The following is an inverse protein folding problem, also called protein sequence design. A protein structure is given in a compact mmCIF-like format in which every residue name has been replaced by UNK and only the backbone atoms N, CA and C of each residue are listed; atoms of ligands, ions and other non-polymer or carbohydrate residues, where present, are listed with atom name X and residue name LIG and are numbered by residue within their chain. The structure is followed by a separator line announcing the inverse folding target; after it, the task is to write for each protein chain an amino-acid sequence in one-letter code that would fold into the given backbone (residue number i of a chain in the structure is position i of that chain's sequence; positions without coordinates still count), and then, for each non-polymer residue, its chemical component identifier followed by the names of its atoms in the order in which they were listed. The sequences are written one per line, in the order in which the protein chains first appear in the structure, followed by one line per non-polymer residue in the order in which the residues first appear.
data_IF_300723462304
#
_entry.id   IF_300723462304
#
_cell.length_a   1.000
_cell.length_b   1.000
_cell.length_c   1.000
_cell.angle_alpha   90.00
_cell.angle_beta   90.00
_cell.angle_gamma   90.00
#
_symmetry.space_group_name_H-M   'P 1'
#
loop_
_entity.id
_entity.type
_entity.pdbx_description
1 polymer ?
#
# COMPACT_ATOMS: atom_id res chain seq x y z
N UNK A 1 -1.39 12.26 8.61
CA UNK A 1 -0.79 10.83 7.98
C UNK A 1 -0.26 10.13 9.40
N UNK A 2 -1.26 8.95 9.98
CA UNK A 2 -0.72 8.65 11.62
C UNK A 2 0.86 7.92 11.20
N UNK A 3 1.34 6.91 12.31
CA UNK A 3 2.70 7.06 12.96
C UNK A 3 2.80 5.90 11.62
N UNK A 4 1.99 5.16 11.24
CA UNK A 4 2.07 4.22 10.24
C UNK A 4 3.50 3.98 8.76
N UNK A 5 4.38 2.96 8.96
CA UNK A 5 4.89 3.30 8.06
C UNK A 5 4.57 3.04 6.43
N UNK A 6 5.30 3.90 5.31
CA UNK A 6 5.07 3.49 3.80
C UNK A 6 4.53 1.74 3.70
N UNK A 7 5.33 0.93 4.12
CA UNK A 7 5.38 -0.26 4.04
C UNK A 7 3.75 -1.17 4.69
N UNK A 8 3.52 -0.78 5.50
CA UNK A 8 2.43 -0.97 6.17
C UNK A 8 0.65 -0.37 5.65
N UNK A 9 1.03 0.80 5.36
CA UNK A 9 -0.39 1.82 4.36
C UNK A 9 0.01 0.95 2.87
N UNK A 10 0.44 0.56 2.94
CA UNK A 10 0.77 -0.01 1.00
C UNK A 10 0.11 -1.20 1.34
N UNK A 11 1.00 -2.12 2.16
CA UNK A 11 0.03 -3.85 2.31
C UNK A 11 -0.95 -3.25 2.91
N UNK A 12 -1.84 -2.77 3.62
CA UNK A 12 -3.67 -2.31 3.89
C UNK A 12 -4.05 -2.05 2.91
N UNK A 13 -3.83 -1.43 2.12
CA UNK A 13 -4.23 -0.79 0.64
C UNK A 13 -4.61 -1.86 -0.64
N UNK A 14 -3.55 -2.58 -0.62
CA UNK A 14 -3.05 -4.09 -0.91
C UNK A 14 -4.29 -5.57 -0.96
N UNK A 15 -4.49 -5.31 0.72
CA UNK A 15 -5.24 -6.08 1.18
C UNK A 15 -6.72 -5.79 1.18
N UNK A 16 -7.08 -4.51 1.41
CA UNK A 16 -8.33 -3.86 0.98
C UNK A 16 -8.76 -4.37 -0.59
N UNK A 17 -7.50 -3.92 -1.51
CA UNK A 17 -8.38 -4.20 -2.79
C UNK A 17 -8.18 -5.66 -3.07
N UNK A 18 -7.78 -6.74 -2.59
CA UNK A 18 -7.19 -7.89 -2.69
C UNK A 18 -8.69 -8.76 -2.14
N UNK A 19 -8.66 -8.37 -0.89
CA UNK A 19 -9.51 -9.36 -0.16
C UNK A 19 -11.21 -8.67 0.49
N UNK A 20 -10.64 -7.18 0.21
CA UNK A 20 -12.18 -6.39 0.84
C UNK A 20 -12.11 -5.90 2.13
N UNK A 21 -10.74 -6.17 3.11
CA UNK A 21 -10.73 -5.90 4.19
C UNK A 21 -9.72 -4.57 4.75
N UNK A 22 -10.53 -4.02 5.77
CA UNK A 22 -9.50 -2.77 6.12
C UNK A 22 -8.93 -3.30 7.72
N UNK A 23 -7.82 -2.47 8.14
CA UNK A 23 -7.55 -2.91 9.63
C UNK A 23 -7.03 -2.03 10.26
N UNK A 24 -7.14 -2.16 11.12
CA UNK A 24 -6.98 -1.25 12.73
C UNK A 24 -5.41 -1.14 12.48
N UNK A 25 -5.15 0.26 12.43
CA UNK A 25 -3.60 0.38 12.60
C UNK A 25 -3.55 1.55 13.95
N UNK A 26 -2.63 0.57 15.27
CA UNK A 26 -2.26 1.59 16.35
C UNK A 26 -1.67 2.40 16.31
N UNK A 27 -1.63 3.15 17.17
CA UNK A 27 -1.03 4.82 17.35
C UNK A 27 -0.23 4.52 18.57
N UNK A 28 0.93 5.42 18.50
CA UNK A 28 1.68 4.95 19.66
C UNK A 28 1.37 4.93 20.64
N UNK A 29 -0.12 5.92 21.13
CA UNK A 29 -0.65 5.48 22.32
C UNK A 29 -0.94 4.56 23.07
N UNK A 30 -1.47 3.62 22.13
CA UNK A 30 -1.88 2.37 22.16
C UNK A 30 -0.84 1.04 22.61
N UNK A 31 0.25 1.72 22.22
CA UNK A 31 1.52 0.60 22.75
C UNK A 31 2.18 1.34 24.03
N UNK A 32 1.88 2.36 24.41
CA UNK A 32 1.76 2.73 25.62
C UNK A 32 1.14 2.50 27.09
N UNK A 33 -0.02 1.89 27.22
CA UNK A 33 -1.22 0.83 27.79
C UNK A 33 -0.58 -0.74 27.90
N UNK A 34 -0.22 -0.87 28.97
CA UNK A 34 0.11 -1.98 29.41
C UNK A 34 -0.98 -2.76 29.14
N UNK A 35 -2.27 -2.72 29.17
CA UNK A 35 -3.43 -3.71 29.15
C UNK A 35 -3.85 -3.52 28.00
N UNK A 36 -3.32 -2.88 27.06
CA UNK A 36 -3.40 -3.07 25.23
C UNK A 36 -2.17 -3.88 24.77
N UNK A 37 -0.50 -4.38 25.42
CA UNK A 37 0.42 -5.18 24.92
C UNK A 37 0.05 -5.92 24.33
N UNK A 38 -0.72 -6.48 24.10
CA UNK A 38 -1.51 -7.33 22.80
C UNK A 38 -1.74 -6.84 21.37
N UNK A 39 -2.19 -5.30 21.29
CA UNK A 39 -2.31 -4.98 19.90
C UNK A 39 -1.63 -4.90 18.37
N UNK A 40 0.24 -5.18 19.29
CA UNK A 40 1.27 -5.33 18.28
C UNK A 40 1.16 -6.50 18.15
N UNK A 41 0.01 -7.84 17.72
CA UNK A 41 0.65 -9.38 17.76
C UNK A 41 -0.77 -9.90 17.03
N UNK A 42 -1.77 -8.33 16.46
CA UNK A 42 -2.98 -9.38 15.85
C UNK A 42 -3.38 -7.94 15.05
N UNK A 43 -4.15 -8.18 13.57
CA UNK A 43 -4.95 -7.61 13.10
C UNK A 43 -6.19 -7.15 12.94
N UNK A 44 -6.67 -6.08 13.55
CA UNK A 44 -8.02 -5.97 13.73
C UNK A 44 -8.62 -5.96 12.57
N UNK A 45 -9.58 -6.32 11.90
CA UNK A 45 -10.72 -5.97 11.32
C UNK A 45 -11.56 -5.02 11.83
N UNK A 46 -11.37 -3.98 11.04
CA UNK A 46 -12.50 -2.29 10.95
C UNK A 46 -13.74 -2.61 10.27
N UNK A 47 -13.35 -3.39 8.74
CA UNK A 47 -14.39 -3.34 7.68
C UNK A 47 -13.99 -4.36 7.03
N UNK A 48 -14.94 -5.05 6.53
CA UNK A 48 -15.48 -5.81 5.63
C UNK A 48 -16.40 -5.15 4.33
N UNK A 49 -15.61 -5.64 3.57
CA UNK A 49 -16.90 -5.25 2.18
C UNK A 49 -17.79 -6.18 1.97
N UNK A 50 -18.97 -6.02 1.66
CA UNK A 50 -20.08 -6.93 1.84
C UNK A 50 -19.92 -7.62 -0.22
N UNK A 51 -19.94 -8.75 0.03
CA UNK A 51 -19.44 -9.52 -1.41
C UNK A 51 -18.47 -9.74 -1.77
N UNK A 52 -17.62 -9.26 -0.46
CA UNK A 52 -15.89 -9.74 -0.76
C UNK A 52 -15.02 -10.72 -0.61
N UNK A 53 -14.18 -10.85 -1.22
CA UNK A 53 -13.36 -12.18 -0.82
C UNK A 53 -13.30 -12.50 0.96
N UNK A 54 -12.97 -11.95 1.62
CA UNK A 54 -13.37 -11.88 2.87
C UNK A 54 -14.74 -12.55 3.64
N UNK A 55 -15.63 -11.55 3.23
CA UNK A 55 -17.28 -12.13 3.63
C UNK A 55 -17.59 -13.48 3.46
N UNK A 56 -16.92 -13.57 2.19
CA UNK A 56 -17.65 -15.33 1.66
C UNK A 56 -16.41 -16.32 2.24
N UNK A 57 -15.50 -16.01 3.03
CA UNK A 57 -14.21 -16.63 3.73
C UNK A 57 -14.88 -16.64 5.22
N UNK A 58 -16.27 -15.79 5.52
CA UNK A 58 -16.44 -15.68 7.23
C UNK A 58 -15.56 -14.75 7.84
N UNK A 59 -14.94 -14.23 7.54
CA UNK A 59 -14.57 -13.30 8.11
C UNK A 59 -15.85 -11.52 8.58
N UNK A 60 -15.47 -11.17 9.61
CA UNK A 60 -16.29 -9.94 10.43
C UNK A 60 -15.54 -9.34 10.58
N UNK A 61 -16.31 -7.60 10.94
CA UNK A 61 -15.62 -6.91 11.62
C UNK A 61 -15.48 -6.82 13.40
N UNK A 62 -14.20 -6.53 13.43
CA UNK A 62 -13.82 -6.43 14.72
C UNK A 62 -12.99 -8.57 15.08
N UNK A 63 -12.94 -9.11 14.21
CA UNK A 63 -12.67 -10.33 13.94
C UNK A 63 -10.72 -9.82 14.13
N UNK A 64 -9.90 -10.44 15.37
CA UNK A 64 -8.75 -10.43 15.77
C UNK A 64 -7.88 -11.12 14.84
N UNK A 65 -7.20 -11.03 13.31
CA UNK A 65 -6.19 -12.26 12.92
C UNK A 65 -4.75 -12.20 13.42
N UNK A 66 -4.68 -13.53 14.12
CA UNK A 66 -3.53 -13.78 14.77
C UNK A 66 -2.54 -14.70 14.43
N UNK A 67 -2.99 -15.44 12.98
CA UNK A 67 -1.66 -16.21 11.55
C UNK A 67 -2.08 -16.07 10.85
N UNK A 68 -1.45 -16.08 9.66
CA UNK A 68 -1.56 -16.13 8.31
C UNK A 68 -0.87 -17.14 7.45
N UNK A 69 -1.29 -18.16 6.82
CA UNK A 69 -0.33 -18.89 5.88
C UNK A 69 0.87 -19.67 6.97
N UNK A 70 2.08 -19.52 6.24
CA UNK A 70 3.44 -19.68 7.10
C UNK A 70 3.40 -19.49 8.51
N UNK A 71 3.10 -18.19 8.69
CA UNK A 71 3.07 -17.62 9.63
C UNK A 71 2.58 -18.33 10.78
N UNK A 72 1.23 -18.94 10.41
CA UNK A 72 0.36 -19.62 11.09
C UNK A 72 1.01 -20.86 11.99
N UNK A 73 2.13 -21.49 11.40
CA UNK A 73 2.42 -22.94 11.81
C UNK A 73 3.72 -23.03 13.02
N UNK A 74 3.86 -22.08 13.41
CA UNK A 74 5.14 -21.66 14.73
C UNK A 74 4.25 -21.82 16.19
N UNK A 75 3.79 -23.17 16.31
CA UNK A 75 3.38 -23.55 17.44
C UNK A 75 3.47 -22.25 18.86
N UNK A 76 2.43 -22.05 19.41
CA UNK A 76 2.29 -21.46 20.84
C UNK A 76 2.83 -20.89 21.26
N UNK A 77 4.37 -20.17 20.59
CA UNK A 77 5.39 -19.67 22.15
C UNK A 77 5.92 -18.36 21.70
N UNK A 78 5.38 -17.59 19.68
CA UNK A 78 6.04 -16.52 19.40
C UNK A 78 4.48 -15.83 18.34
N UNK A 79 4.70 -14.37 19.27
CA UNK A 79 3.17 -13.79 18.73
C UNK A 79 4.08 -13.10 17.52
N UNK A 80 3.07 -13.47 16.24
CA UNK A 80 3.33 -12.82 15.28
C UNK A 80 3.24 -11.19 15.04
N UNK A 81 4.37 -10.52 14.93
CA UNK A 81 3.71 -8.83 14.71
C UNK A 81 2.68 -8.44 13.87
N UNK A 82 2.05 -7.83 13.63
CA UNK A 82 0.74 -7.25 13.29
C UNK A 82 1.30 -6.90 11.67
N UNK A 83 2.52 -6.28 11.36
CA UNK A 83 3.19 -5.85 10.30
C UNK A 83 3.66 -6.62 9.35
N UNK A 84 3.59 -8.37 9.79
CA UNK A 84 4.67 -9.32 9.18
C UNK A 84 3.13 -9.81 8.69
N UNK A 85 1.85 -9.96 9.45
CA UNK A 85 0.56 -10.72 8.99
C UNK A 85 0.26 -9.99 8.13
N UNK A 86 0.25 -8.25 8.34
CA UNK A 86 -0.15 -8.24 6.29
C UNK A 86 0.62 -7.90 5.61
N UNK A 87 1.65 -7.61 5.94
CA UNK A 87 3.29 -8.42 4.88
C UNK A 87 2.72 -9.78 4.11
N UNK A 88 2.53 -10.45 4.84
CA UNK A 88 1.91 -12.21 4.35
C UNK A 88 0.46 -12.40 3.29
N UNK A 89 -0.24 -11.24 3.59
CA UNK A 89 -1.50 -10.88 2.87
C UNK A 89 -0.90 -10.42 1.94
N UNK A 90 -0.18 -9.59 1.76
CA UNK A 90 -0.12 -8.67 0.70
C UNK A 90 0.49 -9.74 -0.39
N UNK A 91 2.10 -10.04 0.12
CA UNK A 91 2.84 -10.92 -0.78
C UNK A 91 2.53 -12.15 -0.94
N UNK A 92 1.35 -12.84 -0.98
CA UNK A 92 0.84 -13.92 -1.26
C UNK A 92 0.23 -13.83 -2.60
N UNK A 93 0.69 -15.11 -3.46
CA UNK A 93 0.33 -15.69 -4.78
C UNK A 93 -1.20 -14.90 -5.53
N UNK A 94 -1.30 -14.94 -6.52
CA UNK A 94 -2.19 -14.70 -7.23
C UNK A 94 -3.11 -16.24 -7.08
N UNK A 95 -4.35 -15.73 -7.19
CA UNK A 95 -4.98 -17.40 -7.10
C UNK A 95 -4.61 -18.62 -6.34
N UNK A 96 -4.47 -18.05 -5.25
CA UNK A 96 -3.89 -19.34 -4.41
C UNK A 96 -5.34 -19.42 -3.00
N UNK A 97 -4.84 -19.78 -2.20
CA UNK A 97 -5.71 -20.26 -1.10
C UNK A 97 -4.37 -19.92 0.01
N UNK A 98 -5.14 -19.17 1.18
CA UNK A 98 -4.25 -19.14 2.52
C UNK A 98 -5.17 -19.12 3.97
N UNK A 99 -4.62 -19.78 4.65
CA UNK A 99 -5.00 -20.47 5.78
C UNK A 99 -5.19 -19.31 6.79
N UNK A 100 -6.05 -18.67 7.13
CA UNK A 100 -6.26 -17.89 8.32
C UNK A 100 -6.62 -17.87 9.32
N UNK A 101 -6.43 -17.76 10.72
CA UNK A 101 -6.75 -17.55 12.10
C UNK A 101 -6.76 -16.51 12.23
N UNK A 102 -8.01 -16.49 13.13
CA UNK A 102 -8.48 -15.23 13.79
C UNK A 102 -8.86 -15.62 15.46
N UNK A 103 -9.46 -15.14 16.11
CA UNK A 103 -10.22 -14.63 17.31
C UNK A 103 -11.42 -13.93 17.40
N UNK A 104 -12.47 -14.22 17.25
CA UNK A 104 -13.52 -13.76 17.52
C UNK A 104 -14.35 -13.68 18.65
N UNK A 105 -14.69 -12.46 19.45
CA UNK A 105 -15.17 -12.29 20.58
C UNK A 105 -16.79 -13.15 20.28
N UNK A 106 -16.97 -13.95 20.89
CA UNK A 106 -18.29 -14.35 21.35
C UNK A 106 -19.16 -14.33 22.57
N UNK A 107 -19.73 -13.99 22.99
CA UNK A 107 -20.71 -14.12 24.29
C UNK A 107 -19.67 -13.73 25.60
N UNK A 108 -18.77 -12.80 25.07
CA UNK A 108 -17.53 -11.85 25.71
C UNK A 108 -16.17 -13.13 25.91
N UNK A 109 -16.24 -14.54 25.09
CA UNK A 109 -15.26 -14.90 25.39
C UNK A 109 -14.30 -15.10 23.94
N UNK A 110 -13.23 -14.93 24.04
CA UNK A 110 -12.21 -14.96 22.70
C UNK A 110 -12.26 -16.57 22.49
N UNK A 111 -12.94 -16.80 21.21
CA UNK A 111 -12.92 -18.22 20.13
C UNK A 111 -11.75 -18.07 19.13
N UNK A 112 -11.00 -19.38 19.36
CA UNK A 112 -10.04 -19.16 18.08
C UNK A 112 -10.76 -20.13 16.62
N UNK A 113 -10.94 -19.43 15.96
CA UNK A 113 -10.89 -19.94 14.49
C UNK A 113 -9.77 -20.22 13.51
N UNK A 114 -10.58 -21.04 12.55
CA UNK A 114 -9.77 -20.78 10.62
C UNK A 114 -10.38 -20.93 9.75
N UNK A 115 -10.07 -20.34 8.95
CA UNK A 115 -10.64 -20.01 8.07
C UNK A 115 -9.95 -20.01 6.50
N UNK A 116 -9.82 -20.80 5.20
CA UNK A 116 -9.31 -20.28 3.96
C UNK A 116 -9.68 -19.13 3.14
N UNK A 117 -9.01 -18.57 3.05
CA UNK A 117 -8.94 -17.04 2.20
C UNK A 117 -8.47 -17.21 0.77
N UNK A 118 -9.35 -17.41 -0.32
CA UNK A 118 -9.03 -17.37 -1.62
C UNK A 118 -8.46 -15.78 -1.88
N UNK A 119 -7.44 -16.00 -2.57
CA UNK A 119 -6.71 -14.88 -3.14
C UNK A 119 -7.07 -14.54 -4.25
N UNK A 120 -7.54 -13.43 -4.95
CA UNK A 120 -7.96 -12.49 -5.91
C UNK A 120 -6.91 -12.59 -6.60
N UNK A 121 -6.99 -12.06 -7.94
CA UNK A 121 -5.91 -11.48 -8.84
C UNK A 121 -5.15 -10.55 -8.21
N UNK A 122 -4.37 -10.32 -8.46
CA UNK A 122 -3.08 -9.44 -8.10
C UNK A 122 -3.30 -7.90 -8.94
N UNK A 123 -3.54 -6.95 -8.69
CA UNK A 123 -3.33 -5.43 -9.50
C UNK A 123 -1.74 -5.88 -10.30
N UNK A 124 -2.10 -5.31 -11.19
CA UNK A 124 -0.78 -5.23 -11.89
C UNK A 124 0.26 -4.06 -11.47
N UNK A 125 -0.25 -3.17 -11.14
CA UNK A 125 0.84 -2.28 -10.25
C UNK A 125 1.23 -2.92 -8.79
N UNK A 126 1.17 -4.01 -8.59
CA UNK A 126 1.61 -4.60 -7.37
C UNK A 126 3.07 -4.92 -7.32
N UNK A 127 3.31 -5.41 -8.35
CA UNK A 127 4.92 -6.07 -9.12
C UNK A 127 5.96 -4.50 -8.70
N UNK A 128 5.24 -3.66 -9.49
CA UNK A 128 6.18 -2.66 -9.11
C UNK A 128 6.30 -1.80 -8.11
N UNK A 129 4.98 -1.64 -7.47
CA UNK A 129 5.09 -1.10 -5.99
C UNK A 129 5.64 -1.48 -5.25
N UNK A 130 5.68 -3.11 -5.09
CA UNK A 130 6.67 -3.58 -3.81
C UNK A 130 8.17 -3.66 -4.60
N UNK A 131 8.54 -3.57 -5.46
CA UNK A 131 9.97 -3.16 -6.06
C UNK A 131 10.64 -1.69 -5.71
N UNK A 132 9.64 -1.20 -5.95
CA UNK A 132 9.86 0.70 -5.13
C UNK A 132 9.80 0.54 -3.63
N UNK A 133 8.78 -0.05 -2.86
CA UNK A 133 8.99 -0.27 -1.55
C UNK A 133 10.33 -1.21 -1.00
N UNK A 134 11.12 -1.85 -1.31
CA UNK A 134 12.08 -2.82 -1.06
C UNK A 134 13.56 -1.51 -1.26
N UNK A 135 13.48 -0.64 -1.86
CA UNK A 135 14.22 0.70 -1.67
C UNK A 135 14.17 1.64 -0.47
N UNK A 136 13.08 1.45 0.33
CA UNK A 136 12.60 1.87 1.40
C UNK A 136 13.24 0.85 2.66
N UNK A 137 13.66 1.33 3.00
CA UNK A 137 14.18 0.38 4.27
C UNK A 137 13.45 0.41 5.48
N UNK A 138 12.87 -0.66 6.16
CA UNK A 138 12.03 -0.94 6.95
C UNK A 138 12.43 -0.85 8.11
N UNK A 139 13.61 -0.77 8.66
CA UNK A 139 14.30 -0.77 10.33
C UNK A 139 14.52 1.00 9.84
N UNK A 140 14.28 0.98 11.74
CA UNK A 140 14.82 2.47 12.16
C UNK A 140 16.24 2.37 12.31
N UNK A 141 16.78 1.64 11.85
CA UNK A 141 18.42 1.99 12.41
C UNK A 141 19.33 3.14 11.65
N UNK A 142 20.42 3.86 12.41
CA UNK A 142 20.82 4.82 11.67
C UNK A 142 21.06 4.75 9.96
N UNK A 143 21.68 3.23 9.76
CA UNK A 143 22.58 3.49 8.28
C UNK A 143 20.61 3.26 7.07
N UNK A 144 19.32 2.70 7.72
CA UNK A 144 18.64 2.94 7.05
C UNK A 144 17.97 4.20 6.71
N UNK A 145 17.97 5.46 7.91
CA UNK A 145 17.96 6.35 7.97
C UNK A 145 18.85 7.43 6.92
N UNK A 146 19.82 6.83 6.59
CA UNK A 146 20.75 7.95 5.70
C UNK A 146 19.98 7.30 4.05
N UNK A 147 19.95 5.73 4.06
CA UNK A 147 19.34 5.21 3.17
C UNK A 147 17.78 6.02 2.47
N UNK A 148 17.41 6.07 3.01
CA UNK A 148 15.65 6.55 3.07
C UNK A 148 16.06 8.64 2.54
N UNK A 149 16.97 9.52 3.08
CA UNK A 149 17.45 10.38 2.53
C UNK A 149 17.75 10.51 1.57
N UNK A 150 18.70 9.60 1.33
CA UNK A 150 19.09 9.57 -0.11
C UNK A 150 18.24 9.27 -1.63
N UNK A 151 17.34 8.17 -1.11
CA UNK A 151 15.84 7.81 -1.21
C UNK A 151 15.40 8.96 -1.92
N UNK A 152 15.00 10.12 -0.98
CA UNK A 152 14.30 11.11 -1.48
C UNK A 152 14.60 12.21 -1.73
N UNK A 153 16.10 12.34 -1.83
CA UNK A 153 17.02 13.20 -2.69
C UNK A 153 16.72 13.24 -3.93
N UNK A 154 17.19 11.44 -4.79
CA UNK A 154 16.90 10.56 -6.08
C UNK A 154 15.47 11.01 -6.58
N UNK A 155 14.27 11.25 -5.94
CA UNK A 155 13.02 11.85 -6.33
C UNK A 155 12.91 12.46 -6.41
N UNK A 156 13.53 13.75 -5.59
CA UNK A 156 13.62 14.82 -6.00
C UNK A 156 13.51 15.59 -6.94
N UNK A 157 15.04 15.11 -7.13
CA UNK A 157 16.11 15.08 -8.65
C UNK A 157 15.11 14.79 -9.58
N UNK A 158 14.08 13.60 -10.06
CA UNK A 158 13.62 13.25 -11.26
C UNK A 158 12.10 13.90 -10.83
N UNK A 159 12.00 14.54 -10.00
CA UNK A 159 10.67 15.28 -10.05
C UNK A 159 11.35 16.53 -10.28
N UNK A 160 12.04 17.07 -10.48
CA UNK A 160 12.65 18.32 -10.70
C UNK A 160 12.82 18.10 -12.27
N UNK A 161 13.45 17.29 -12.63
CA UNK A 161 13.95 16.72 -13.95
C UNK A 161 12.94 16.71 -14.85
N UNK A 162 11.00 15.72 -14.35
CA UNK A 162 10.63 15.93 -15.05
C UNK A 162 9.92 17.46 -15.13
N UNK A 163 9.67 18.33 -14.19
CA UNK A 163 9.19 19.27 -13.86
C UNK A 163 9.97 20.46 -15.14
N UNK A 164 11.25 20.11 -15.34
CA UNK A 164 12.12 21.01 -16.10
C UNK A 164 11.55 20.61 -18.09
N UNK A 165 11.88 19.18 -17.86
CA UNK A 165 11.09 19.20 -18.64
C UNK A 165 9.72 19.38 -19.43
N UNK A 166 8.78 19.51 -18.68
CA UNK A 166 7.35 19.78 -18.94
C UNK A 166 7.49 21.33 -19.27
N UNK A 167 8.32 21.67 -18.56
CA UNK A 167 8.51 23.57 -18.97
C UNK A 167 9.44 23.96 -20.03
N UNK A 168 10.28 22.87 -20.52
CA UNK A 168 10.60 22.77 -22.13
C UNK A 168 9.77 22.81 -22.64
N UNK A 169 8.34 21.47 -22.85
CA UNK A 169 7.40 21.56 -23.38
C UNK A 169 6.91 22.30 -24.21
N UNK A 170 6.30 22.98 -22.92
CA UNK A 170 5.26 24.08 -22.79
C UNK A 170 6.08 25.34 -23.71
N UNK A 171 7.51 25.73 -23.66
CA UNK A 171 7.39 26.81 -24.34
C UNK A 171 7.76 26.61 -25.90
N UNK A 172 8.46 25.42 -25.93
CA UNK A 172 8.50 24.85 -26.96
C UNK A 172 7.60 25.01 -28.13
N UNK A 173 6.40 24.50 -27.70
CA UNK A 173 5.05 23.91 -28.20
C UNK A 173 4.62 25.46 -28.38
N UNK A 174 4.94 26.81 -27.40
CA UNK A 174 3.93 27.62 -27.44
C UNK A 174 4.62 28.84 -28.63
N UNK A 175 6.17 28.36 -28.78
CA UNK A 175 7.09 28.76 -30.12
C UNK A 175 6.53 28.57 -31.36
N UNK A 176 6.90 27.04 -31.52
CA UNK A 176 6.16 26.54 -32.68
C UNK A 176 5.06 26.84 -33.40
N UNK A 177 3.90 27.11 -32.31
CA UNK A 177 2.38 27.91 -32.88
C UNK A 177 2.43 28.76 -33.47
N UNK A 178 3.45 29.73 -32.45
CA UNK A 178 3.64 31.22 -33.49
C UNK A 178 4.68 31.51 -34.26
N UNK A 179 5.51 30.72 -34.65
CA UNK A 179 6.37 30.59 -36.15
C UNK A 179 5.07 30.13 -36.74
N UNK A 180 4.30 29.08 -37.11
CA UNK A 180 3.76 28.30 -37.87
C UNK A 180 2.68 29.26 -37.91
N UNK A 181 1.85 30.09 -37.20
CA UNK A 181 0.69 31.17 -37.45
C UNK A 181 1.34 32.56 -37.71
N UNK A 182 2.59 32.89 -37.84
CA UNK A 182 3.03 33.90 -38.36
C UNK A 182 3.84 33.37 -40.02
N UNK A 183 3.91 32.36 -40.45
CA UNK A 183 4.49 32.09 -41.61
C UNK A 183 3.06 31.84 -42.19
N UNK A 184 1.75 31.50 -42.19
CA UNK A 184 0.78 31.52 -42.55
C UNK A 184 0.07 32.85 -42.90
N UNK A 185 0.33 34.10 -41.29
CA UNK A 185 0.12 35.65 -42.07
C UNK A 185 0.53 35.83 -43.23
N UNK A 186 2.02 35.50 -43.37
CA UNK A 186 3.38 36.19 -44.31
C UNK A 186 2.63 35.68 -45.15
N UNK A 187 2.17 34.58 -45.84
CA UNK A 187 1.67 33.70 -46.74
C UNK A 187 0.80 34.32 -47.30
N UNK A 188 -0.04 34.32 -46.52
CA UNK A 188 -2.09 35.06 -46.86
C UNK A 188 -1.52 36.36 -47.53
N UNK A 189 -0.99 37.40 -46.65
CA UNK A 189 -0.74 38.83 -46.91
C UNK A 189 0.03 39.00 -48.34
N UNK A 190 1.08 38.18 -49.01
CA UNK A 190 1.62 37.81 -50.14
C UNK A 190 0.71 37.80 -51.62
N UNK A 191 -0.28 36.56 -50.83
CA UNK A 191 -1.81 36.11 -51.69
C UNK A 191 -2.11 37.29 -52.06
N UNK A 192 -3.01 38.50 -50.92
CA UNK A 192 -3.89 39.40 -51.50
C UNK A 192 -3.02 40.60 -51.98
N UNK A 193 -1.58 40.53 -51.57
CA UNK A 193 -0.53 41.51 -52.17
C UNK A 193 -0.36 41.87 -53.75
N UNK A 194 -0.81 40.32 -54.30
CA UNK A 194 -0.34 40.34 -55.96
C UNK A 194 -1.72 40.09 -56.59
#
# INVERSE_FOLDING_TARGET
MGQEGLHSWVNRKLSHLRYGVNFYVPDRVDFSDPDKSDTVNYLRITNVKTDGLAERAGLQNDDLIVGIGNSSIIKNTHKVQSAKLLEELALTAANSTIEVHFKRLKDGQLQSHKTTLSTGSRPFYVAYSQRLLTLVPKDDSRDSKKRAVIFIILLMLVVTAIRCMARFYQDYTANKIVHTSLAHLREDTFEHSM
#
